data_IF_097137990937
#
_entry.id   IF_097137990937
#
_cell.length_a   1.000
_cell.length_b   1.000
_cell.length_c   1.000
_cell.angle_alpha   90.00
_cell.angle_beta   90.00
_cell.angle_gamma   90.00
#
_symmetry.space_group_name_H-M   'P 1'
#
loop_
_entity.id
_entity.type
_entity.pdbx_description
1 polymer ?
#
# COMPACT_ATOMS: atom_id res chain seq x y z
N UNK A 1 2.46 -15.73 -19.75
CA UNK A 1 2.54 -14.38 -19.76
C UNK A 1 2.10 -13.44 -18.72
N UNK A 2 2.72 -12.00 -18.24
CA UNK A 2 2.32 -11.06 -17.33
C UNK A 2 0.73 -10.71 -17.54
N UNK A 3 0.28 -10.81 -16.32
CA UNK A 3 -1.15 -9.87 -16.74
C UNK A 3 -0.70 -8.53 -15.76
N UNK A 4 0.56 -7.51 -15.39
CA UNK A 4 0.45 -6.81 -15.54
C UNK A 4 0.54 -5.66 -16.28
N UNK A 5 -0.45 -4.42 -15.87
CA UNK A 5 -0.52 -3.36 -16.71
C UNK A 5 -0.40 -2.47 -15.48
N UNK A 6 -0.16 -1.06 -16.33
CA UNK A 6 0.17 0.06 -16.03
C UNK A 6 -0.46 1.18 -16.67
N UNK A 7 -1.14 2.76 -16.05
CA UNK A 7 -1.29 3.58 -16.32
C UNK A 7 -0.50 4.98 -15.60
N UNK A 8 -0.20 6.05 -16.17
CA UNK A 8 0.09 6.88 -15.55
C UNK A 8 -0.32 8.71 -15.83
N UNK A 9 -0.26 9.34 -14.97
CA UNK A 9 -0.57 10.64 -14.83
C UNK A 9 0.39 11.61 -14.54
N UNK A 10 0.48 12.41 -15.22
CA UNK A 10 0.88 13.73 -14.87
C UNK A 10 0.57 15.24 -14.21
N UNK A 11 0.93 15.61 -13.35
CA UNK A 11 -0.16 16.74 -12.54
C UNK A 11 1.03 17.71 -11.77
N UNK A 12 1.29 18.57 -12.57
CA UNK A 12 2.60 19.21 -12.10
C UNK A 12 3.75 18.52 -11.94
N UNK A 13 4.60 18.65 -10.64
CA UNK A 13 6.07 18.41 -10.44
C UNK A 13 5.24 16.64 -10.06
N UNK A 14 3.85 16.58 -9.97
CA UNK A 14 3.87 15.10 -9.65
C UNK A 14 3.61 13.95 -10.65
N UNK A 15 4.05 12.73 -10.60
CA UNK A 15 3.90 11.42 -11.28
C UNK A 15 3.42 10.67 -10.65
N UNK A 16 2.12 9.85 -11.20
CA UNK A 16 1.50 8.83 -10.85
C UNK A 16 1.29 7.68 -11.72
N UNK A 17 1.74 6.76 -11.11
CA UNK A 17 1.95 5.54 -11.71
C UNK A 17 0.35 4.74 -11.37
N UNK A 18 -0.53 3.98 -12.35
CA UNK A 18 -1.18 3.38 -11.61
C UNK A 18 -1.34 1.79 -11.68
N UNK A 19 -0.95 0.98 -11.05
CA UNK A 19 -0.54 -0.54 -11.07
C UNK A 19 -1.52 -1.63 -11.19
N UNK A 20 -2.33 -2.28 -11.99
CA UNK A 20 -3.33 -3.30 -12.28
C UNK A 20 -2.56 -5.02 -12.50
N UNK A 21 -3.22 -5.86 -11.98
CA UNK A 21 -2.62 -7.20 -12.20
C UNK A 21 -1.57 -7.54 -10.61
N UNK A 22 -1.06 -8.51 -11.37
CA UNK A 22 -0.26 -9.30 -10.52
C UNK A 22 1.73 -8.95 -10.31
N UNK A 23 2.48 -8.98 -9.63
CA UNK A 23 3.53 -8.53 -9.07
C UNK A 23 4.08 -9.80 -9.06
N UNK A 24 4.47 -10.56 -9.84
CA UNK A 24 5.18 -12.10 -10.17
C UNK A 24 6.43 -12.23 -11.30
N UNK A 25 6.92 -12.91 -11.25
CA UNK A 25 7.80 -13.21 -11.94
C UNK A 25 8.09 -12.81 -13.44
N UNK A 26 7.29 -12.77 -13.69
CA UNK A 26 6.51 -12.40 -15.23
C UNK A 26 6.25 -10.75 -15.32
N UNK A 27 6.39 -9.90 -14.04
CA UNK A 27 6.16 -8.51 -14.13
C UNK A 27 7.31 -7.87 -15.06
N UNK A 28 6.73 -7.02 -15.81
CA UNK A 28 7.19 -5.90 -16.16
C UNK A 28 7.44 -4.33 -15.42
N UNK A 29 8.09 -3.79 -14.76
CA UNK A 29 7.44 -2.57 -14.32
C UNK A 29 8.03 -1.56 -15.58
N UNK A 30 7.47 -0.44 -14.89
CA UNK A 30 7.40 0.60 -16.30
C UNK A 30 8.47 1.05 -15.67
N UNK A 31 9.74 1.71 -16.71
CA UNK A 31 10.98 2.70 -17.34
C UNK A 31 10.54 3.90 -16.50
N UNK A 32 11.37 4.38 -15.39
CA UNK A 32 11.46 6.00 -14.61
C UNK A 32 10.89 6.95 -15.84
N UNK A 33 10.62 7.98 -15.20
CA UNK A 33 10.24 9.10 -16.42
C UNK A 33 11.62 9.99 -16.55
N UNK A 34 11.92 10.52 -18.09
CA UNK A 34 13.15 11.00 -18.35
C UNK A 34 13.28 12.55 -17.98
N UNK A 35 11.97 12.69 -16.92
CA UNK A 35 11.65 13.99 -16.12
C UNK A 35 11.94 13.80 -15.02
N UNK A 36 12.66 15.42 -14.43
CA UNK A 36 12.60 15.08 -12.69
C UNK A 36 10.92 15.51 -12.21
N UNK A 37 11.04 14.31 -11.16
CA UNK A 37 9.49 14.35 -10.46
C UNK A 37 9.77 14.92 -8.93
N UNK A 38 9.30 15.63 -8.27
CA UNK A 38 9.81 15.65 -6.94
C UNK A 38 8.62 14.66 -6.41
N UNK A 39 7.42 14.27 -6.78
CA UNK A 39 6.61 13.45 -5.87
C UNK A 39 5.90 12.62 -6.62
N UNK A 40 6.63 10.90 -6.84
CA UNK A 40 6.11 10.18 -7.25
C UNK A 40 5.02 9.23 -6.41
N UNK A 41 3.81 9.16 -6.79
CA UNK A 41 2.53 8.22 -6.15
C UNK A 41 2.82 6.79 -6.99
N UNK A 42 2.50 5.65 -6.05
CA UNK A 42 2.17 4.74 -6.80
C UNK A 42 1.11 4.31 -6.16
N UNK A 43 -0.10 4.18 -6.81
CA UNK A 43 -1.10 3.71 -6.90
C UNK A 43 -1.78 1.96 -6.68
N UNK A 44 -0.99 1.33 -5.90
CA UNK A 44 -1.36 0.14 -6.01
C UNK A 44 -3.20 -0.30 -6.07
N UNK A 45 -4.23 0.11 -6.33
CA UNK A 45 -6.12 0.31 -6.03
C UNK A 45 -5.95 -1.39 -6.67
N UNK A 46 -6.09 -1.45 -7.84
CA UNK A 46 -6.17 -2.80 -8.62
C UNK A 46 -5.07 -3.51 -8.79
N UNK A 47 -3.95 -3.60 -7.74
CA UNK A 47 -2.99 -5.01 -7.86
C UNK A 47 -3.77 -5.93 -7.01
N UNK A 48 -3.47 -6.94 -7.42
CA UNK A 48 -4.09 -8.47 -7.10
C UNK A 48 -3.47 -8.84 -6.13
N UNK A 49 -2.22 -9.10 -6.62
CA UNK A 49 -1.42 -10.48 -5.84
C UNK A 49 0.45 -10.07 -6.07
N UNK A 50 1.03 -10.02 -4.94
CA UNK A 50 2.75 -10.15 -5.34
C UNK A 50 3.17 -11.57 -4.45
N UNK A 51 3.67 -12.09 -5.26
CA UNK A 51 4.66 -13.60 -4.49
C UNK A 51 5.64 -13.17 -4.57
N UNK A 52 7.14 -13.91 -4.11
CA UNK A 52 8.39 -13.88 -3.72
C UNK A 52 9.16 -13.40 -4.88
N UNK A 53 8.83 -13.92 -5.70
CA UNK A 53 9.68 -13.43 -7.21
C UNK A 53 9.62 -11.64 -7.28
N UNK A 54 8.05 -11.36 -7.22
CA UNK A 54 7.43 -10.53 -7.63
C UNK A 54 8.25 -9.72 -6.83
N UNK A 55 7.81 -9.56 -5.18
CA UNK A 55 8.79 -9.07 -4.40
C UNK A 55 10.32 -8.30 -4.60
N UNK A 56 11.10 -9.04 -5.60
CA UNK A 56 12.48 -9.03 -5.88
C UNK A 56 12.42 -8.02 -6.69
N UNK A 57 11.89 -8.42 -7.78
CA UNK A 57 11.66 -7.48 -8.98
C UNK A 57 11.47 -6.28 -8.92
N UNK A 58 10.09 -5.78 -7.59
CA UNK A 58 9.34 -4.74 -6.93
C UNK A 58 10.64 -4.22 -6.69
N UNK A 59 11.20 -4.68 -5.50
CA UNK A 59 12.09 -3.82 -4.54
C UNK A 59 13.36 -3.59 -5.50
N UNK A 60 13.87 -4.37 -6.65
CA UNK A 60 14.93 -3.61 -7.52
C UNK A 60 14.44 -2.46 -8.41
N UNK A 61 12.98 -2.72 -8.67
CA UNK A 61 12.44 -1.55 -9.26
C UNK A 61 12.67 -0.01 -8.89
N UNK A 62 11.92 -0.03 -7.19
CA UNK A 62 11.94 1.29 -6.32
C UNK A 62 13.31 1.43 -6.49
N UNK A 63 14.82 0.65 -6.21
CA UNK A 63 16.13 1.30 -6.62
C UNK A 63 16.49 2.30 -7.91
N UNK A 64 15.38 2.05 -8.73
CA UNK A 64 15.26 3.08 -10.14
C UNK A 64 15.09 4.47 -9.91
N UNK A 65 14.38 4.74 -8.72
CA UNK A 65 13.57 5.68 -8.11
C UNK A 65 14.86 6.84 -7.88
N UNK A 66 15.00 8.03 -8.32
CA UNK A 66 16.39 8.67 -7.93
C UNK A 66 15.70 8.97 -6.86
N UNK A 67 16.67 9.76 -5.89
CA UNK A 67 17.13 9.57 -4.52
C UNK A 67 16.43 10.95 -3.86
N UNK A 68 16.34 11.80 -4.62
CA UNK A 68 15.65 13.26 -4.46
C UNK A 68 14.27 13.07 -4.76
N UNK A 69 13.39 11.73 -5.60
CA UNK A 69 12.01 12.11 -5.43
C UNK A 69 11.30 11.39 -4.41
N UNK A 70 10.10 12.04 -4.05
CA UNK A 70 9.53 11.42 -2.60
C UNK A 70 8.42 10.67 -3.53
N UNK A 71 8.31 9.44 -2.50
CA UNK A 71 8.00 8.20 -3.11
C UNK A 71 6.25 8.38 -2.50
N UNK A 72 5.41 8.11 -2.45
CA UNK A 72 3.96 8.10 -1.59
C UNK A 72 2.86 6.66 -2.23
N UNK A 73 2.78 5.82 -1.58
CA UNK A 73 2.40 4.44 -1.98
C UNK A 73 1.14 5.17 -1.47
N UNK A 74 0.19 4.98 -2.45
CA UNK A 74 -1.83 4.61 -2.24
C UNK A 74 -2.61 3.83 -2.54
N UNK A 75 -3.63 3.59 -1.94
CA UNK A 75 -4.44 2.92 -1.96
C UNK A 75 -4.07 0.72 -1.98
N UNK A 76 -3.09 0.81 -0.87
CA UNK A 76 -2.24 -0.28 -0.75
C UNK A 76 -2.70 -1.30 -0.45
N UNK A 77 -3.10 -2.55 -1.28
CA UNK A 77 -3.90 -3.55 -0.67
C UNK A 77 -3.61 -4.42 -0.17
N UNK A 78 -4.56 -5.24 0.66
CA UNK A 78 -4.02 -6.50 1.96
C UNK A 78 -2.51 -7.39 1.52
N UNK A 79 -2.54 -7.76 0.01
CA UNK A 79 -1.61 -8.40 0.09
C UNK A 79 -0.26 -7.82 -0.01
N UNK A 80 -0.12 -6.78 -0.34
CA UNK A 80 0.82 -5.70 -0.56
C UNK A 80 1.37 -4.92 0.90
N UNK A 81 0.25 -4.69 2.16
CA UNK A 81 0.21 -4.43 3.47
C UNK A 81 0.97 -5.62 4.34
N UNK A 82 0.58 -6.89 4.07
CA UNK A 82 1.22 -8.16 4.45
C UNK A 82 2.63 -7.66 4.26
N UNK A 83 2.80 -7.73 2.90
CA UNK A 83 4.47 -7.80 2.33
C UNK A 83 5.28 -6.97 3.02
N UNK A 84 4.67 -5.52 3.16
CA UNK A 84 5.79 -4.11 3.74
C UNK A 84 5.78 -4.81 5.20
N UNK A 85 4.79 -4.81 5.88
CA UNK A 85 5.08 -5.54 7.32
C UNK A 85 5.98 -6.42 7.42
N UNK A 86 6.14 -7.23 7.17
CA UNK A 86 6.76 -8.85 6.96
C UNK A 86 8.59 -8.43 6.28
N UNK A 87 8.44 -8.19 5.46
CA UNK A 87 9.69 -7.92 4.15
C UNK A 87 10.35 -6.47 4.33
N UNK A 88 11.66 -6.51 5.08
CA UNK A 88 12.41 -5.30 5.15
C UNK A 88 12.58 -4.78 3.82
N UNK A 89 12.33 -3.40 4.07
CA UNK A 89 12.90 -2.71 2.47
C UNK A 89 12.28 -3.06 1.50
N UNK A 90 11.27 -3.70 1.74
CA UNK A 90 9.81 -3.68 0.65
C UNK A 90 8.91 -1.84 0.45
N UNK A 91 9.04 -1.06 1.78
CA UNK A 91 8.85 0.18 1.33
C UNK A 91 10.42 0.85 1.63
N UNK A 92 10.76 1.47 0.50
CA UNK A 92 11.84 2.32 0.67
C UNK A 92 12.01 3.58 2.51
N UNK A 93 13.16 3.67 2.74
CA UNK A 93 13.03 4.33 3.48
C UNK A 93 12.48 5.74 3.44
N UNK A 94 11.99 6.24 4.11
CA UNK A 94 11.05 7.82 4.12
C UNK A 94 10.31 8.29 3.18
N UNK A 95 9.70 6.36 2.26
CA UNK A 95 8.47 6.84 1.69
C UNK A 95 6.90 7.14 2.32
N UNK A 96 6.36 7.55 1.97
CA UNK A 96 5.33 8.03 2.79
C UNK A 96 3.87 6.69 2.33
N UNK A 97 3.27 6.33 3.34
CA UNK A 97 2.06 5.55 2.88
C UNK A 97 0.80 6.08 2.83
N UNK A 98 -0.03 6.96 1.98
CA UNK A 98 -1.42 7.83 1.65
C UNK A 98 -2.37 6.67 2.73
N UNK A 99 -2.54 5.91 1.83
CA UNK A 99 -3.84 5.14 2.17
C UNK A 99 -3.15 3.61 1.89
N UNK A 100 -4.14 2.50 2.98
CA UNK A 100 -4.15 1.13 2.70
C UNK A 100 -5.46 0.44 3.09
N UNK A 101 -5.69 -0.49 2.26
CA UNK A 101 -6.71 -1.21 2.89
C UNK A 101 -6.88 -2.10 4.44
N UNK A 102 -7.27 -2.00 5.48
CA UNK A 102 -7.74 -2.81 6.62
C UNK A 102 -8.72 -3.50 6.49
N UNK A 103 -8.70 -5.25 6.98
CA UNK A 103 -9.95 -5.73 6.60
C UNK A 103 -10.17 -6.40 7.77
N UNK A 104 -11.93 -6.04 7.91
CA UNK A 104 -12.56 -6.47 8.94
C UNK A 104 -13.67 -7.48 8.45
N UNK A 105 -13.45 -8.52 9.05
CA UNK A 105 -14.42 -9.52 8.99
C UNK A 105 -15.79 -9.59 10.38
N UNK A 106 -16.81 -9.82 9.44
CA UNK A 106 -18.38 -10.51 10.07
C UNK A 106 -18.50 -11.65 10.15
N UNK A 107 -18.93 -11.95 11.68
CA UNK A 107 -18.86 -13.67 11.92
C UNK A 107 -19.96 -14.15 11.52
N UNK A 108 -21.22 -13.33 11.38
CA UNK A 108 -22.80 -13.97 11.35
C UNK A 108 -22.95 -13.85 10.17
N UNK A 109 -22.14 -13.30 9.18
CA UNK A 109 -22.06 -13.49 7.53
C UNK A 109 -21.13 -14.11 6.87
N UNK A 110 -20.05 -14.48 7.05
CA UNK A 110 -18.68 -15.16 7.12
C UNK A 110 -18.25 -13.95 5.56
N UNK A 111 -18.33 -12.76 5.61
CA UNK A 111 -17.84 -11.54 4.68
C UNK A 111 -16.79 -10.80 5.18
N UNK A 112 -16.12 -10.73 4.65
CA UNK A 112 -14.66 -9.32 5.06
C UNK A 112 -14.88 -8.22 4.46
N UNK A 113 -15.20 -7.33 4.98
CA UNK A 113 -15.08 -5.73 4.38
C UNK A 113 -13.68 -4.89 4.07
N UNK A 114 -13.35 -4.64 3.31
CA UNK A 114 -12.14 -4.08 3.42
C UNK A 114 -11.68 -2.37 3.35
N UNK A 115 -11.64 -1.52 4.32
CA UNK A 115 -12.11 -0.23 5.19
C UNK A 115 -10.29 0.47 4.32
N UNK A 116 -10.64 1.40 3.26
CA UNK A 116 -9.85 2.30 3.37
C UNK A 116 -9.28 3.60 4.42
N UNK A 117 -8.34 3.40 5.09
CA UNK A 117 -7.18 3.98 5.95
C UNK A 117 -6.63 5.01 5.11
N UNK A 118 -6.64 5.94 5.99
CA UNK A 118 -6.17 7.24 5.13
C UNK A 118 -4.92 7.79 6.39
N UNK A 119 -3.86 8.15 6.17
CA UNK A 119 -3.14 9.35 6.50
C UNK A 119 -3.87 10.83 7.29
N UNK A 120 -3.55 11.39 8.46
CA UNK A 120 -4.30 12.01 9.17
C UNK A 120 -5.78 12.45 9.08
N UNK A 121 -6.35 10.75 9.12
CA UNK A 121 -7.61 10.29 8.99
C UNK A 121 -7.29 9.46 10.10
N UNK A 122 -7.18 8.05 9.80
CA UNK A 122 -7.29 7.28 10.83
C UNK A 122 -5.69 7.02 10.83
N UNK A 123 -4.79 6.98 10.73
CA UNK A 123 -3.64 6.88 11.31
C UNK A 123 -2.66 8.11 10.98
N UNK A 124 -1.22 8.78 12.02
CA UNK A 124 -0.28 9.42 11.70
C UNK A 124 0.87 7.91 11.22
N UNK A 125 1.94 8.39 10.32
CA UNK A 125 3.27 7.36 10.03
C UNK A 125 4.01 7.86 10.87
N UNK A 126 4.70 7.28 11.37
CA UNK A 126 5.95 7.27 12.11
C UNK A 126 7.47 8.50 11.22
N UNK A 127 7.85 9.48 12.25
CA UNK A 127 8.99 9.96 11.30
C UNK A 127 10.11 9.92 12.33
N UNK A 128 11.13 10.15 12.24
CA UNK A 128 12.17 10.53 12.45
C UNK A 128 12.16 10.93 14.11
N UNK A 129 11.06 11.36 14.87
CA UNK A 129 10.98 12.14 15.88
C UNK A 129 9.85 11.41 16.96
N UNK A 130 8.59 10.96 16.13
CA UNK A 130 7.28 11.01 16.07
C UNK A 130 7.37 9.65 16.12
N UNK A 131 6.49 8.51 16.83
CA UNK A 131 6.49 6.89 16.58
C UNK A 131 4.96 6.78 15.27
N UNK A 132 4.66 6.10 15.21
CA UNK A 132 3.00 6.04 14.15
C UNK A 132 2.30 5.47 14.99
N UNK A 133 0.98 5.86 14.54
CA UNK A 133 -0.27 5.81 15.55
C UNK A 133 -1.62 5.62 14.78
N UNK A 134 -2.17 4.78 15.12
CA UNK A 134 -3.53 4.51 14.49
C UNK A 134 -4.82 4.27 14.73
N UNK A 135 -5.82 4.50 14.28
CA UNK A 135 -7.12 3.88 15.06
C UNK A 135 -7.23 3.21 14.80
N UNK A 136 -8.07 1.93 14.90
CA UNK A 136 -8.67 0.94 14.73
C UNK A 136 -10.61 1.50 14.96
N UNK A 137 -10.88 1.37 14.03
CA UNK A 137 -12.17 1.65 13.47
C UNK A 137 -13.41 0.78 13.73
N UNK A 138 -14.47 1.42 14.95
CA UNK A 138 -15.70 0.16 14.78
C UNK A 138 -16.32 0.22 13.90
N UNK A 139 -16.79 -0.68 13.39
CA UNK A 139 -17.61 -0.98 12.06
C UNK A 139 -19.03 -1.72 12.72
N UNK A 140 -19.79 -1.24 11.81
CA UNK A 140 -21.40 -2.09 12.31
C UNK A 140 -22.05 -2.30 10.94
N UNK A 141 -22.46 -3.40 10.60
CA UNK A 141 -23.16 -3.80 9.35
C UNK A 141 -24.23 -3.46 9.57
N UNK A 142 -24.92 -2.48 8.58
CA UNK A 142 -26.14 -1.04 8.50
C UNK A 142 -27.31 -2.28 8.73
N UNK A 143 -27.42 -3.33 8.59
CA UNK A 143 -28.88 -3.74 8.51
C UNK A 143 -28.77 -4.65 9.74
N UNK A 144 -27.93 -5.37 10.35
CA UNK A 144 -27.77 -6.56 11.40
C UNK A 144 -27.65 -5.95 12.69
N UNK A 145 -26.73 -4.67 12.62
CA UNK A 145 -26.07 -4.05 13.78
C UNK A 145 -24.71 -4.82 14.32
N UNK A 146 -24.29 -5.84 13.28
CA UNK A 146 -23.26 -7.11 13.97
C UNK A 146 -21.98 -5.75 13.58
N UNK A 147 -21.45 -6.63 14.89
CA UNK A 147 -19.88 -5.12 14.81
C UNK A 147 -18.62 -6.46 13.82
N UNK A 148 -17.97 -5.64 13.39
CA UNK A 148 -16.97 -6.41 12.90
C UNK A 148 -15.72 -6.40 13.41
N UNK A 149 -14.95 -7.53 13.49
CA UNK A 149 -13.48 -7.25 14.23
C UNK A 149 -12.34 -7.36 13.03
N UNK A 150 -11.38 -6.88 13.55
CA UNK A 150 -10.05 -7.03 12.51
C UNK A 150 -9.74 -8.29 12.05
N UNK A 151 -9.46 -8.66 10.84
CA UNK A 151 -9.00 -9.73 10.35
C UNK A 151 -7.74 -10.08 9.75
N UNK A 152 -6.60 -9.42 11.19
CA UNK A 152 -5.64 -9.43 10.99
C UNK A 152 -4.79 -9.69 12.73
N UNK A 153 -3.52 -9.69 12.57
CA UNK A 153 -2.61 -9.35 13.83
C UNK A 153 -2.62 -8.44 13.87
N UNK A 154 -3.53 -6.93 14.56
CA UNK A 154 -2.77 -5.74 14.36
C UNK A 154 -1.44 -5.43 14.73
N UNK A 155 -0.60 -5.60 15.21
CA UNK A 155 0.79 -5.14 16.02
C UNK A 155 2.04 -5.93 14.76
N UNK A 156 1.51 -6.83 13.41
CA UNK A 156 2.05 -7.12 12.67
C UNK A 156 1.40 -6.23 11.33
N UNK A 157 0.13 -6.09 10.98
CA UNK A 157 -0.55 -5.62 10.13
C UNK A 157 -0.17 -4.12 10.10
N UNK A 158 -0.25 -3.35 11.05
CA UNK A 158 -0.16 -1.46 11.18
C UNK A 158 1.41 -1.76 11.12
N UNK A 159 2.88 -2.21 11.08
CA UNK A 159 4.16 -2.37 11.55
C UNK A 159 4.71 -1.29 10.06
N UNK A 160 3.95 -1.39 9.04
CA UNK A 160 4.34 -0.42 7.65
C UNK A 160 4.59 1.25 8.50
N UNK A 161 3.51 1.54 9.20
CA UNK A 161 3.28 2.37 9.06
C UNK A 161 3.98 2.95 11.05
N UNK A 162 4.65 2.01 11.25
CA UNK A 162 5.00 2.33 13.11
C UNK A 162 6.38 2.71 13.09
N UNK A 163 7.37 2.57 12.30
CA UNK A 163 8.55 2.95 11.83
C UNK A 163 9.44 1.77 12.32
#
# INVERSE_FOLDING_TARGET
MSNFKYKTAKDGNKYTFLFEGMIDEHVKLPPMPEFVVEILIIDLNDVKMINSVGIRLWMEWLKSIPSDTSIVFRNVVKPLVEQASMVKGFLPKGSKVESFYVPYYYEERDEVEMVLYKEHVDYEQATANKPGSYKVRELKHLDSGEEAELDVIEEKYFRLIMG
#
